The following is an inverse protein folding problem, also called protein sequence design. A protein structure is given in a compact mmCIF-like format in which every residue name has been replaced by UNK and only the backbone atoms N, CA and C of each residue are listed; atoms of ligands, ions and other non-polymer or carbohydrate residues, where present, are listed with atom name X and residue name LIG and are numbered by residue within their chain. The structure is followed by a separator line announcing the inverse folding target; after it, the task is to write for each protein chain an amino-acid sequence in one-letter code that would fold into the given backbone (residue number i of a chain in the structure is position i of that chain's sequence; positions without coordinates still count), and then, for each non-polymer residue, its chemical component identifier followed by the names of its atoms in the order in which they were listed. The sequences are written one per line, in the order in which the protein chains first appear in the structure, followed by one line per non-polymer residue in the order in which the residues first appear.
data_IF_378706967704
#
_entry.id   IF_378706967704
#
_cell.length_a   1.000
_cell.length_b   1.000
_cell.length_c   1.000
_cell.angle_alpha   90.00
_cell.angle_beta   90.00
_cell.angle_gamma   90.00
#
_symmetry.space_group_name_H-M   'P 1'
#
loop_
_entity.id
_entity.type
_entity.pdbx_description
1 polymer ?
#
# COMPACT_ATOMS: atom_id res chain seq x y z
N UNK A 1 22.44 9.20 -9.46
CA UNK A 1 21.16 9.55 -8.96
C UNK A 1 21.26 10.85 -10.19
N UNK A 2 20.75 11.26 -11.13
CA UNK A 2 20.27 11.57 -12.27
C UNK A 2 20.02 13.37 -11.52
N UNK A 3 19.69 14.45 -12.47
CA UNK A 3 19.43 15.81 -12.15
C UNK A 3 17.35 15.57 -11.21
N UNK A 4 16.96 15.25 -12.92
CA UNK A 4 15.62 15.02 -12.62
C UNK A 4 15.34 14.49 -11.02
N UNK A 5 15.56 13.39 -11.12
CA UNK A 5 15.42 12.82 -9.91
C UNK A 5 15.78 13.42 -8.88
N UNK A 6 16.56 14.43 -8.60
CA UNK A 6 16.77 14.92 -7.65
C UNK A 6 15.48 16.58 -7.47
N UNK A 7 15.26 16.88 -8.65
CA UNK A 7 14.39 18.06 -8.34
C UNK A 7 12.78 17.23 -8.19
N UNK A 8 12.77 16.23 -8.77
CA UNK A 8 11.55 15.69 -8.35
C UNK A 8 11.06 15.34 -7.03
N UNK A 9 12.78 14.61 -5.98
CA UNK A 9 12.50 14.55 -4.76
C UNK A 9 12.02 15.48 -4.01
N UNK A 10 13.37 16.84 -4.28
CA UNK A 10 12.96 17.94 -3.51
C UNK A 10 11.41 18.33 -3.50
N UNK A 11 10.61 18.29 -5.01
CA UNK A 11 9.32 18.97 -5.23
C UNK A 11 8.26 17.59 -3.64
N UNK A 12 8.49 16.43 -4.02
CA UNK A 12 7.72 15.90 -2.83
C UNK A 12 7.69 16.35 -1.86
N UNK A 13 9.27 16.31 -1.62
CA UNK A 13 9.76 16.30 0.34
C UNK A 13 8.85 18.14 0.47
N UNK A 14 8.67 18.95 -0.63
CA UNK A 14 7.79 19.69 -0.50
C UNK A 14 6.59 19.99 -0.34
N UNK A 15 5.69 18.64 -1.27
CA UNK A 15 3.96 18.59 -1.53
C UNK A 15 3.97 17.72 0.16
N UNK A 16 4.70 16.84 1.14
CA UNK A 16 4.46 16.40 2.21
C UNK A 16 5.03 16.87 3.17
N UNK A 17 5.62 17.97 3.07
CA UNK A 17 5.43 19.26 3.97
C UNK A 17 4.39 20.16 4.40
N UNK A 18 3.65 20.28 2.73
CA UNK A 18 2.09 21.51 2.87
C UNK A 18 0.90 20.14 2.46
N UNK A 19 1.46 19.35 3.17
CA UNK A 19 -0.21 18.16 3.18
C UNK A 19 -0.80 18.76 4.48
N UNK A 20 -2.21 18.99 3.80
CA UNK A 20 -3.27 19.42 5.18
C UNK A 20 -3.12 18.91 6.55
N UNK A 21 -3.55 19.85 7.29
CA UNK A 21 -3.27 19.27 8.94
C UNK A 21 -4.67 18.73 9.49
N UNK A 22 -5.97 18.51 8.38
CA UNK A 22 -7.04 18.02 8.42
C UNK A 22 -6.44 16.52 8.52
N UNK A 23 -5.52 16.31 8.03
CA UNK A 23 -5.03 14.66 7.90
C UNK A 23 -4.63 14.19 9.25
N UNK A 24 -5.37 13.23 9.80
CA UNK A 24 -4.70 12.43 10.97
C UNK A 24 -3.14 12.44 10.98
N UNK A 25 -2.67 11.98 11.99
CA UNK A 25 -1.11 11.85 12.25
C UNK A 25 -1.49 9.78 12.41
N UNK A 26 -0.28 9.31 12.00
CA UNK A 26 -0.46 8.12 12.07
C UNK A 26 -0.21 7.60 13.57
N UNK A 27 -1.19 7.14 13.69
CA UNK A 27 -0.70 6.10 15.15
C UNK A 27 0.27 5.13 15.23
N UNK A 28 0.99 4.56 16.04
CA UNK A 28 1.75 4.03 16.10
C UNK A 28 2.42 2.41 15.51
N UNK A 29 0.60 1.82 15.62
CA UNK A 29 0.78 0.57 14.85
C UNK A 29 0.44 0.68 13.46
N UNK A 30 0.11 1.74 12.70
CA UNK A 30 -0.04 2.31 11.73
C UNK A 30 1.36 1.55 10.54
N UNK A 31 1.06 1.02 9.59
CA UNK A 31 2.33 0.31 8.65
C UNK A 31 3.00 1.91 8.14
N UNK A 32 2.44 2.92 7.90
CA UNK A 32 3.42 3.92 7.38
C UNK A 32 4.61 4.39 8.49
N UNK A 33 4.60 4.23 9.67
CA UNK A 33 5.27 4.44 10.41
C UNK A 33 7.04 3.51 9.98
N UNK A 34 6.75 2.55 9.45
CA UNK A 34 7.91 1.86 9.06
C UNK A 34 8.59 2.93 8.15
N UNK A 35 8.23 4.12 7.33
CA UNK A 35 9.29 4.31 6.47
C UNK A 35 10.26 5.39 7.54
N UNK A 36 10.27 5.71 8.70
CA UNK A 36 11.14 6.25 10.19
C UNK A 36 11.91 5.58 9.82
N UNK A 37 12.29 4.12 10.16
CA UNK A 37 12.67 3.25 10.00
C UNK A 37 13.44 2.36 8.72
N UNK A 38 12.92 2.57 7.66
CA UNK A 38 12.68 1.90 6.74
C UNK A 38 14.29 0.88 6.64
N UNK A 39 13.08 -0.14 6.41
CA UNK A 39 15.17 -1.26 5.82
C UNK A 39 14.24 -2.23 4.50
N UNK A 40 14.94 -1.98 3.79
CA UNK A 40 14.92 -3.12 2.85
C UNK A 40 14.43 -4.64 2.93
N UNK A 41 13.28 -5.61 2.44
CA UNK A 41 13.13 -6.88 2.81
C UNK A 41 14.35 -7.47 2.83
N UNK A 42 14.61 -8.43 4.36
CA UNK A 42 16.03 -8.98 4.31
C UNK A 42 16.25 -10.32 3.35
N UNK A 43 15.14 -11.02 3.28
CA UNK A 43 14.90 -11.89 2.84
C UNK A 43 15.19 -11.83 0.97
N UNK A 44 14.51 -10.92 0.33
CA UNK A 44 14.99 -9.84 -0.85
C UNK A 44 16.18 -9.93 -1.38
N UNK A 45 16.74 -8.79 0.01
CA UNK A 45 17.88 -8.56 -0.38
C UNK A 45 19.26 -9.69 -0.52
N UNK A 46 19.13 -10.63 0.64
CA UNK A 46 20.00 -11.78 0.43
C UNK A 46 20.01 -12.72 -0.71
N UNK A 47 18.85 -13.04 -1.79
CA UNK A 47 18.74 -13.48 -2.46
C UNK A 47 19.60 -12.14 -4.05
N UNK A 48 19.92 -11.57 -3.77
CA UNK A 48 20.51 -10.18 -4.97
C UNK A 48 19.44 -9.29 -5.47
N UNK A 49 18.28 -9.52 -4.97
CA UNK A 49 17.33 -8.69 -5.43
C UNK A 49 16.99 -7.27 -5.25
N UNK A 50 17.66 -6.78 -4.92
CA UNK A 50 17.27 -5.52 -4.19
C UNK A 50 16.27 -4.27 -4.40
N UNK A 51 16.38 -4.29 -5.86
CA UNK A 51 15.21 -3.13 -6.29
C UNK A 51 13.76 -3.62 -5.75
N UNK A 52 13.45 -5.49 -5.92
CA UNK A 52 12.49 -6.10 -5.10
C UNK A 52 12.37 -5.82 -3.99
N UNK A 53 13.41 -6.14 -3.09
CA UNK A 53 13.99 -5.78 -1.71
C UNK A 53 12.84 -4.19 -1.04
N UNK A 54 13.18 -3.59 -1.96
CA UNK A 54 12.43 -2.40 -1.66
C UNK A 54 11.49 -1.85 -1.81
N UNK A 55 10.80 -2.79 -2.99
CA UNK A 55 9.70 -2.20 -4.01
C UNK A 55 8.84 -2.84 -2.59
N UNK A 56 9.06 -4.01 -2.07
CA UNK A 56 8.34 -4.95 -0.85
C UNK A 56 8.07 -4.18 0.06
N UNK A 57 8.72 -3.75 0.43
CA UNK A 57 8.93 -2.57 1.85
C UNK A 57 7.98 -1.66 1.74
N UNK A 58 8.33 -0.76 0.66
CA UNK A 58 7.32 0.27 0.31
C UNK A 58 5.68 0.05 0.28
N UNK A 59 5.77 -1.54 -0.37
CA UNK A 59 4.18 -1.76 -0.76
C UNK A 59 3.73 -1.92 0.70
N UNK A 60 4.65 -2.62 2.12
CA UNK A 60 4.06 -3.12 3.56
C UNK A 60 3.72 -1.67 3.80
N UNK A 61 4.60 -0.78 3.70
CA UNK A 61 4.33 0.87 4.45
C UNK A 61 3.51 1.61 3.87
N UNK A 62 3.10 1.77 2.48
CA UNK A 62 2.52 2.90 1.47
C UNK A 62 0.74 2.07 0.80
N UNK A 63 0.90 0.69 1.50
CA UNK A 63 0.01 -0.39 0.58
C UNK A 63 0.51 -0.61 -0.93
N UNK A 64 -0.81 -1.60 -1.36
CA UNK A 64 -0.22 -1.63 -3.11
C UNK A 64 -0.63 -0.08 -3.47
N UNK A 65 -0.86 0.00 -4.78
CA UNK A 65 -0.52 1.26 -5.74
C UNK A 65 -1.79 0.89 -6.39
N UNK A 66 -2.71 1.08 -6.84
CA UNK A 66 -3.75 1.13 -7.63
C UNK A 66 -3.78 0.77 -9.13
N UNK A 67 -4.53 0.70 -10.31
CA UNK A 67 -4.62 0.47 -11.69
C UNK A 67 -3.56 1.70 -12.34
N UNK A 68 -3.95 3.07 -11.62
CA UNK A 68 -3.70 4.30 -12.24
C UNK A 68 -2.19 4.85 -11.26
N UNK A 69 -1.33 4.11 -10.63
CA UNK A 69 -0.51 4.18 -10.01
C UNK A 69 -0.18 5.06 -8.82
N UNK A 70 -1.70 4.93 -8.23
CA UNK A 70 -1.87 5.78 -6.85
C UNK A 70 -2.00 4.86 -5.79
N UNK A 71 -1.33 5.34 -4.61
CA UNK A 71 -1.54 4.87 -3.38
C UNK A 71 -2.51 5.84 -2.86
N UNK A 72 -2.96 5.04 -1.68
CA UNK A 72 -3.99 5.93 -0.49
C UNK A 72 -2.64 6.63 0.31
N UNK A 73 -2.67 8.16 0.46
CA UNK A 73 -2.11 8.89 1.54
C UNK A 73 -3.28 9.56 2.34
N UNK A 74 -3.43 8.63 3.57
CA UNK A 74 -4.43 9.00 4.60
C UNK A 74 -3.94 9.65 5.63
N UNK A 75 -2.60 10.16 5.51
CA UNK A 75 -1.98 10.62 7.36
C UNK A 75 -0.74 11.77 6.39
N UNK A 76 -0.68 12.88 7.60
CA UNK A 76 0.26 13.93 7.30
C UNK A 76 1.54 13.37 8.39
N UNK A 77 2.81 14.05 8.66
CA UNK A 77 3.58 14.30 9.53
C UNK A 77 5.14 13.26 9.48
N UNK A 78 5.63 13.24 9.82
CA UNK A 78 7.06 12.73 10.32
C UNK A 78 6.98 11.72 9.31
N UNK A 79 6.63 10.40 9.46
CA UNK A 79 5.94 9.53 8.57
C UNK A 79 5.95 9.83 7.37
N UNK A 80 5.23 10.77 6.54
CA UNK A 80 5.02 9.86 5.34
C UNK A 80 6.10 11.05 4.78
N UNK A 81 6.75 12.50 5.61
CA UNK A 81 7.95 13.20 4.97
C UNK A 81 8.94 12.45 4.86
N UNK A 82 8.97 11.26 5.64
CA UNK A 82 10.41 10.41 5.60
C UNK A 82 10.42 9.48 4.01
N UNK A 83 9.00 9.61 3.53
CA UNK A 83 8.87 9.17 1.76
C UNK A 83 10.09 9.87 0.85
N UNK A 84 10.32 10.89 0.96
CA UNK A 84 10.64 11.74 -0.04
C UNK A 84 12.44 11.24 0.94
N UNK A 85 12.76 10.66 1.85
CA UNK A 85 14.19 10.39 2.28
C UNK A 85 14.42 9.20 1.80
N UNK A 86 13.60 8.27 1.96
CA UNK A 86 13.74 6.82 1.77
C UNK A 86 13.91 6.80 0.12
N UNK A 87 12.86 7.01 -0.58
CA UNK A 87 13.28 7.15 -1.96
C UNK A 87 14.29 8.03 -2.51
N UNK A 88 15.10 8.93 -1.92
CA UNK A 88 16.21 9.58 -2.06
C UNK A 88 17.70 8.33 -2.12
N UNK A 89 17.63 7.65 -0.26
CA UNK A 89 18.55 6.90 -0.08
C UNK A 89 18.45 5.92 -1.21
N UNK A 90 17.40 5.35 -1.87
CA UNK A 90 16.88 4.32 -2.46
C UNK A 90 17.50 4.09 -3.96
N UNK A 91 17.30 5.62 -4.56
CA UNK A 91 17.44 5.93 -5.90
C UNK A 91 19.14 6.53 -5.77
N UNK A 92 19.51 6.90 -4.64
CA UNK A 92 21.13 6.90 -4.58
C UNK A 92 21.61 5.59 -4.80
N UNK A 93 21.37 4.51 -4.40
CA UNK A 93 22.04 2.89 -4.09
C UNK A 93 22.00 2.67 -5.67
N UNK A 94 20.44 2.78 -6.06
CA UNK A 94 19.67 1.86 -7.45
C UNK A 94 19.07 3.11 -8.06
N UNK A 95 19.93 3.81 -8.94
CA UNK A 95 20.25 4.79 -9.69
C UNK A 95 18.67 4.75 -11.32
N UNK A 96 19.31 3.40 -11.90
CA UNK A 96 18.63 3.47 -13.25
C UNK A 96 17.41 1.97 -12.71
N UNK A 97 17.10 2.13 -11.38
CA UNK A 97 16.08 1.97 -11.18
C UNK A 97 14.77 1.95 -11.70
N UNK A 98 13.86 1.06 -12.54
CA UNK A 98 12.32 1.83 -12.99
C UNK A 98 11.35 1.40 -12.25
N UNK A 99 11.61 0.60 -10.85
CA UNK A 99 10.56 0.74 -10.20
C UNK A 99 10.66 1.57 -8.91
N UNK A 100 11.75 2.05 -8.63
CA UNK A 100 11.66 3.19 -7.53
C UNK A 100 11.59 4.57 -8.11
N UNK A 101 11.70 4.62 -9.82
CA UNK A 101 11.64 5.96 -10.00
C UNK A 101 10.05 6.08 -10.70
N UNK A 102 9.09 4.81 -10.61
CA UNK A 102 8.00 5.05 -10.70
C UNK A 102 7.09 5.01 -9.42
N UNK A 103 7.71 4.33 -7.85
CA UNK A 103 7.28 4.92 -6.89
C UNK A 103 7.83 6.78 -6.81
N UNK A 104 8.30 6.90 -6.91
CA UNK A 104 8.64 8.97 -7.22
C UNK A 104 7.73 9.52 -8.02
N UNK A 105 7.31 9.08 -9.21
CA UNK A 105 6.33 9.32 -9.82
C UNK A 105 5.12 9.37 -9.10
N UNK A 106 4.69 7.96 -9.00
CA UNK A 106 3.39 8.05 -8.14
C UNK A 106 3.22 8.49 -7.16
N UNK A 107 4.48 8.98 -6.32
CA UNK A 107 3.87 9.43 -5.00
C UNK A 107 4.42 10.75 -5.23
N UNK A 108 4.52 11.56 -6.12
CA UNK A 108 4.22 12.99 -6.27
C UNK A 108 3.02 12.76 -7.11
N UNK A 109 2.69 11.72 -7.92
CA UNK A 109 0.58 12.27 -8.44
C UNK A 109 0.00 12.29 -7.02
N UNK A 110 0.22 11.17 -6.18
CA UNK A 110 -0.41 11.00 -4.92
C UNK A 110 -0.60 12.30 -4.12
N UNK A 111 0.94 12.51 -3.71
CA UNK A 111 0.58 13.57 -2.66
C UNK A 111 -0.39 14.69 -3.18
N UNK A 112 0.25 15.51 -4.58
CA UNK A 112 -0.48 16.28 -5.38
C UNK A 112 -1.76 16.13 -5.46
N UNK A 113 -2.58 14.81 -5.69
CA UNK A 113 -3.86 14.35 -6.07
C UNK A 113 -4.81 15.05 -4.25
N UNK A 114 -4.11 14.49 -3.09
CA UNK A 114 -4.22 15.36 -2.01
C UNK A 114 -4.32 16.48 -1.74
N UNK A 115 -2.98 17.12 -2.53
CA UNK A 115 -3.14 18.44 -1.76
C UNK A 115 -4.61 19.14 -2.61
N UNK A 116 -4.79 19.13 -4.11
CA UNK A 116 -5.96 19.34 -4.36
C UNK A 116 -7.12 19.10 -4.18
N UNK A 117 -7.39 17.76 -3.81
CA UNK A 117 -8.42 17.85 -2.49
C UNK A 117 -9.36 18.30 -1.61
N UNK A 118 -7.67 18.69 -0.89
CA UNK A 118 -7.98 19.76 0.51
C UNK A 118 -7.50 21.32 -0.10
N UNK A 119 -7.73 21.41 -1.33
CA UNK A 119 -7.85 23.12 -1.68
C UNK A 119 -6.42 23.63 -1.50
N UNK A 120 -5.36 23.15 -1.37
CA UNK A 120 -4.02 23.58 -1.16
C UNK A 120 -3.61 24.29 -2.69
N UNK A 121 -3.30 24.92 -2.95
CA UNK A 121 -2.80 25.23 -3.76
C UNK A 121 -0.98 24.99 -4.16
N UNK A 122 -0.84 24.40 -5.11
CA UNK A 122 1.03 23.98 -5.75
C UNK A 122 1.08 24.98 -6.79
N UNK A 123 2.38 25.65 -6.32
CA UNK A 123 3.02 26.28 -7.84
C UNK A 123 3.17 25.59 -8.47
N UNK A 124 2.96 25.90 -9.99
CA UNK A 124 2.64 25.33 -11.37
C UNK A 124 3.94 24.78 -11.61
N UNK A 125 5.31 25.45 -11.17
CA UNK A 125 6.23 24.60 -11.23
C UNK A 125 6.89 23.17 -10.27
N UNK A 126 5.73 22.58 -9.19
CA UNK A 126 5.83 21.96 -8.65
C UNK A 126 4.56 20.92 -9.01
N UNK A 127 3.53 21.31 -10.43
CA UNK A 127 2.82 20.12 -10.43
C UNK A 127 3.19 19.25 -11.25
N UNK A 128 2.95 17.81 -10.93
CA UNK A 128 3.45 16.95 -11.84
C UNK A 128 3.01 16.98 -13.24
N UNK A 129 1.86 17.44 -13.85
CA UNK A 129 1.48 17.00 -14.43
C UNK A 129 1.49 17.91 -15.69
N UNK A 130 2.54 19.25 -15.05
CA UNK A 130 2.55 20.53 -15.99
C UNK A 130 3.85 20.10 -17.14
N UNK A 131 4.41 19.42 -16.59
CA UNK A 131 6.03 18.55 -17.27
C UNK A 131 5.45 17.82 -18.51
N UNK A 132 4.46 17.28 -18.57
CA UNK A 132 4.59 16.82 -19.69
C UNK A 132 4.94 15.45 -19.62
N UNK A 133 5.03 14.30 -18.62
CA UNK A 133 5.40 12.93 -19.00
C UNK A 133 4.44 11.80 -18.37
N UNK A 134 2.86 12.31 -17.84
CA UNK A 134 2.25 11.78 -16.85
C UNK A 134 0.95 11.66 -17.72
N UNK A 135 0.56 11.28 -18.84
CA UNK A 135 -0.81 11.53 -19.77
C UNK A 135 -1.64 10.99 -18.80
N UNK A 136 -2.85 11.55 -18.17
CA UNK A 136 -3.89 10.69 -18.00
C UNK A 136 -4.69 10.46 -18.91
N UNK A 137 -5.13 8.99 -18.66
CA UNK A 137 -5.97 8.07 -19.58
C UNK A 137 -6.84 9.06 -20.29
N UNK A 138 -6.97 9.48 -21.23
CA UNK A 138 -8.58 9.95 -21.98
C UNK A 138 -9.90 9.88 -20.84
N UNK A 139 -10.28 10.94 -20.27
CA UNK A 139 -11.57 11.12 -20.17
C UNK A 139 -12.11 11.85 -21.67
N UNK A 140 -12.48 11.37 -22.56
CA UNK A 140 -13.35 12.01 -23.08
C UNK A 140 -14.59 12.91 -22.74
N UNK A 141 -14.36 13.83 -22.49
CA UNK A 141 -16.00 14.57 -21.73
C UNK A 141 -16.33 15.78 -22.90
N UNK A 142 -16.93 14.69 -23.86
CA UNK A 142 -17.78 15.40 -25.20
C UNK A 142 -19.48 16.01 -24.62
N UNK A 143 -20.09 17.12 -24.29
CA UNK A 143 -21.55 17.34 -24.38
C UNK A 143 -21.79 17.70 -22.66
N UNK A 144 -22.48 19.06 -22.68
CA UNK A 144 -23.38 19.67 -21.68
C UNK A 144 -24.01 18.93 -21.82
N UNK A 145 -23.96 17.93 -20.20
CA UNK A 145 -25.66 18.50 -19.79
C UNK A 145 -25.65 17.77 -18.29
N UNK A 146 -26.18 18.88 -17.76
CA UNK A 146 -26.76 18.63 -16.02
C UNK A 146 -26.21 17.40 -15.47
N UNK A 147 -25.75 16.70 -14.51
CA UNK A 147 -26.04 15.74 -13.05
C UNK A 147 -25.50 16.30 -11.96
N UNK A 148 -26.70 16.65 -11.07
CA UNK A 148 -26.68 16.86 -10.07
C UNK A 148 -26.06 15.02 -9.37
N UNK A 149 -25.44 15.23 -8.04
CA UNK A 149 -25.28 14.49 -7.09
C UNK A 149 -24.77 13.31 -7.57
N UNK A 150 -23.19 13.32 -6.78
CA UNK A 150 -21.78 11.88 -6.06
C UNK A 150 -21.20 12.73 -5.12
N UNK A 151 -21.75 13.09 -3.71
CA UNK A 151 -20.76 12.71 -2.40
C UNK A 151 -21.40 11.59 -2.16
N UNK A 152 -20.34 11.00 -2.07
CA UNK A 152 -20.02 9.21 -2.01
C UNK A 152 -20.11 9.71 -0.09
N UNK A 153 -20.97 9.65 0.63
CA UNK A 153 -20.83 9.30 2.10
C UNK A 153 -19.87 7.72 2.23
N UNK A 154 -18.82 7.71 2.92
CA UNK A 154 -18.51 7.05 3.65
C UNK A 154 -18.81 7.04 5.45
N UNK A 155 -19.56 6.96 6.13
CA UNK A 155 -20.01 6.85 6.94
C UNK A 155 -20.14 5.66 7.62
N UNK A 156 -20.06 5.08 8.58
CA UNK A 156 -20.83 3.96 9.53
C UNK A 156 -19.53 2.67 9.02
N UNK A 157 -18.73 1.98 9.78
CA UNK A 157 -19.68 0.82 10.61
C UNK A 157 -18.66 1.01 11.93
N UNK A 158 -19.09 1.29 12.95
CA UNK A 158 -18.61 0.84 14.47
C UNK A 158 -19.33 -0.49 15.11
N UNK A 159 -18.45 -2.06 14.80
CA UNK A 159 -18.98 -2.39 16.03
C UNK A 159 -17.38 -2.91 16.59
N UNK A 160 -17.74 -2.99 17.75
CA UNK A 160 -16.40 -3.94 19.29
C UNK A 160 -17.56 -4.59 19.52
N UNK A 161 -17.01 -5.81 19.94
CA UNK A 161 -16.03 -6.01 20.98
C UNK A 161 -15.17 -7.10 21.79
N UNK A 162 -14.10 -6.82 22.53
CA UNK A 162 -13.43 -7.74 23.06
C UNK A 162 -12.76 -8.85 22.94
N UNK A 163 -11.50 -8.71 24.03
CA UNK A 163 -10.66 -9.49 24.91
C UNK A 163 -9.95 -10.02 24.17
N UNK A 164 -8.49 -10.62 24.09
CA UNK A 164 -7.73 -11.37 24.83
C UNK A 164 -6.31 -10.87 24.83
N UNK A 165 -5.17 -10.68 25.24
CA UNK A 165 -3.80 -10.50 25.62
C UNK A 165 -3.41 -11.94 24.53
N UNK A 166 -1.98 -12.02 23.88
CA UNK A 166 -0.82 -12.69 24.24
C UNK A 166 0.05 -11.62 23.55
N UNK A 167 1.20 -11.44 24.58
CA UNK A 167 2.76 -10.83 23.65
C UNK A 167 3.33 -11.46 23.68
N UNK A 168 3.94 -11.68 21.91
CA UNK A 168 5.10 -12.17 21.38
C UNK A 168 6.09 -11.64 20.58
N UNK A 169 7.10 -11.23 20.91
CA UNK A 169 8.14 -10.61 19.76
C UNK A 169 8.68 -11.60 19.07
N UNK A 170 8.07 -11.02 17.29
CA UNK A 170 8.52 -11.32 16.42
C UNK A 170 9.40 -10.38 15.71
N UNK A 171 10.16 -10.67 15.30
CA UNK A 171 11.28 -9.98 13.98
C UNK A 171 10.18 -9.71 12.83
N UNK A 172 10.47 -8.60 11.79
CA UNK A 172 9.48 -8.61 10.54
C UNK A 172 10.37 -9.29 9.81
N UNK A 173 9.72 -11.01 9.00
CA UNK A 173 9.54 -11.80 8.22
C UNK A 173 8.59 -11.21 7.14
N UNK A 174 9.32 -11.41 6.47
CA UNK A 174 8.58 -10.76 4.90
C UNK A 174 7.38 -11.87 4.49
N UNK A 175 6.84 -12.58 5.38
CA UNK A 175 5.86 -13.89 4.97
C UNK A 175 4.52 -13.70 5.96
N UNK A 176 3.71 -12.86 5.11
CA UNK A 176 2.28 -13.40 5.41
C UNK A 176 1.68 -14.43 4.39
N UNK A 177 1.83 -15.39 5.61
CA UNK A 177 1.26 -17.01 5.36
C UNK A 177 -0.61 -16.57 5.64
N UNK A 178 -1.08 -16.68 4.22
CA UNK A 178 -2.27 -17.14 3.72
C UNK A 178 -2.65 -18.12 4.23
N UNK A 179 -3.12 -18.68 5.77
CA UNK A 179 -3.35 -19.51 6.12
C UNK A 179 -4.91 -20.20 5.10
N UNK A 180 -4.42 -21.28 4.12
CA UNK A 180 -5.70 -22.15 3.78
C UNK A 180 -6.43 -22.86 4.50
N UNK A 181 -7.60 -22.70 4.37
CA UNK A 181 -8.66 -23.11 4.78
C UNK A 181 -8.57 -24.76 4.61
N UNK A 182 -7.99 -25.71 5.66
CA UNK A 182 -8.39 -26.72 5.30
C UNK A 182 -9.62 -27.50 4.76
N UNK A 183 -9.81 -28.26 3.76
CA UNK A 183 -10.82 -28.97 3.39
C UNK A 183 -11.17 -30.12 4.39
N UNK A 184 -12.46 -30.06 4.68
CA UNK A 184 -13.06 -31.32 5.27
C UNK A 184 -13.55 -32.11 4.29
N UNK A 185 -13.25 -32.79 3.86
CA UNK A 185 -13.85 -33.86 3.91
C UNK A 185 -14.46 -35.16 4.23
N UNK A 186 -16.15 -34.54 4.39
CA UNK A 186 -17.05 -35.55 4.90
C UNK A 186 -17.13 -36.27 3.74
N UNK A 187 -17.22 -37.83 3.84
CA UNK A 187 -17.97 -38.69 2.95
C UNK A 187 -18.87 -39.89 3.91
N UNK A 188 -19.43 -38.95 4.72
CA UNK A 188 -20.54 -40.59 5.20
C UNK A 188 -20.89 -41.42 3.75
N UNK A 189 -20.52 -42.90 3.61
CA UNK A 189 -21.54 -43.28 2.59
C UNK A 189 -21.81 -44.57 3.27
N UNK A 190 -22.45 -45.24 4.01
CA UNK A 190 -23.27 -46.46 4.50
C UNK A 190 -23.68 -47.27 3.22
N UNK A 191 -23.04 -48.36 3.41
CA UNK A 191 -23.84 -49.98 3.14
C UNK A 191 -23.08 -51.10 3.30
N UNK A 192 -23.72 -51.72 4.54
CA UNK A 192 -24.19 -52.93 4.26
C UNK A 192 -23.21 -54.57 4.04
N UNK A 193 -22.99 -55.07 4.85
CA UNK A 193 -22.93 -56.10 4.42
C UNK A 193 -22.70 -57.29 6.06
N UNK A 194 -24.51 -58.12 5.72
CA UNK A 194 -24.19 -59.43 6.64
C UNK A 194 -23.18 -60.56 6.40
N UNK A 195 -23.39 -61.12 7.83
CA UNK A 195 -22.12 -62.29 8.19
C UNK A 195 -22.10 -63.10 9.30
N UNK A 196 -23.56 -63.70 9.91
CA UNK A 196 -23.53 -64.29 10.96
C UNK A 196 -23.88 -65.80 10.32
N UNK A 197 -23.29 -66.46 11.61
CA UNK A 197 -23.22 -67.58 11.71
C UNK A 197 -23.16 -68.30 13.38
N UNK A 198 -23.88 -68.24 14.10
CA UNK A 198 -23.49 -68.82 15.72
C UNK A 198 -23.81 -70.25 15.11
N UNK A 199 -23.24 -71.61 15.58
CA UNK A 199 -23.40 -72.94 15.34
C UNK A 199 -22.83 -73.85 16.46
N UNK A 200 -23.93 -73.78 17.39
CA UNK A 200 -24.16 -75.28 18.40
C UNK A 200 -25.51 -75.34 18.76
N UNK A 201 -26.62 -76.29 18.81
CA UNK A 201 -25.54 -77.31 19.77
C UNK A 201 -25.62 -78.55 19.70
N UNK A 202 -24.81 -79.76 19.78
CA UNK A 202 -25.62 -80.73 20.82
C UNK A 202 -24.54 -81.77 21.49
#
# INVERSE_FOLDING_TARGET
MNPTQQAKLKDLAFHLQILPLQLPLPAAKDNINQLLHFMPCLELLNDKRPEAAANHSLEVALGLRNDSGVFNLPFQGPAVEALAKVLKLQLQSLPNSVLLNKWLDDSLMTSYQVLQKYGVTVPMSLDPLAGGLIAPSKMCIDGDDEVDAMIFEWNNIIETPDHSTESQSTQPTCRNKVKKPDTNDDKEDVDSRNGGTNAQPF
#
